data_IF_936644167774
#
_entry.id   IF_936644167774
#
_cell.length_a   1.000
_cell.length_b   1.000
_cell.length_c   1.000
_cell.angle_alpha   90.00
_cell.angle_beta   90.00
_cell.angle_gamma   90.00
#
_symmetry.space_group_name_H-M   'P 1'
#
loop_
_entity.id
_entity.type
_entity.pdbx_description
1 polymer ?
#
# COMPACT_ATOMS: atom_id res chain seq x y z
N UNK A 1 -17.10 -3.70 4.15
CA UNK A 1 -16.57 -5.35 3.66
C UNK A 1 -17.97 -6.59 3.63
N UNK A 2 -18.50 -6.79 3.48
CA UNK A 2 -19.98 -7.01 3.94
C UNK A 2 -21.13 -7.77 2.38
N UNK A 3 -20.34 -7.19 1.32
CA UNK A 3 -20.94 -8.10 -0.08
C UNK A 3 -19.68 -8.75 -0.74
N UNK A 4 -20.50 -9.86 -1.04
CA UNK A 4 -19.42 -10.63 -2.36
C UNK A 4 -19.12 -10.08 -3.67
N UNK A 5 -19.19 -8.39 -3.94
CA UNK A 5 -18.93 -7.74 -4.78
C UNK A 5 -17.57 -7.46 -4.64
N UNK A 6 -16.20 -8.23 -5.71
CA UNK A 6 -15.30 -7.43 -5.65
C UNK A 6 -14.94 -5.69 -5.30
N UNK A 7 -14.23 -5.04 -4.74
CA UNK A 7 -14.05 -3.94 -4.63
C UNK A 7 -13.02 -3.48 -4.99
N UNK A 8 -13.33 -2.62 -6.63
CA UNK A 8 -13.18 -2.15 -7.44
C UNK A 8 -12.31 -0.51 -6.88
N UNK A 9 -10.96 -0.35 -7.06
CA UNK A 9 -10.31 1.04 -6.80
C UNK A 9 -9.50 1.69 -8.10
N UNK A 10 -9.77 2.46 -8.36
CA UNK A 10 -9.16 3.59 -9.56
C UNK A 10 -7.35 3.30 -9.27
N UNK A 11 -6.88 3.41 -10.31
CA UNK A 11 -5.51 3.61 -9.73
C UNK A 11 -4.68 5.00 -10.93
N UNK A 12 -3.89 5.55 -10.53
CA UNK A 12 -2.60 6.49 -11.13
C UNK A 12 -2.25 6.39 -12.02
N UNK A 13 -1.44 6.85 -13.09
CA UNK A 13 -0.09 6.20 -13.81
C UNK A 13 0.59 6.18 -13.18
N UNK A 14 0.85 7.35 -11.58
CA UNK A 14 1.72 6.91 -10.86
C UNK A 14 2.14 5.75 -9.77
N UNK A 15 0.92 5.58 -9.58
CA UNK A 15 0.37 3.91 -8.79
C UNK A 15 0.86 2.67 -9.62
N UNK A 16 0.56 2.83 -10.82
CA UNK A 16 0.93 1.81 -12.01
C UNK A 16 2.50 1.88 -12.15
N UNK A 17 3.31 2.74 -12.18
CA UNK A 17 4.06 2.81 -12.50
C UNK A 17 5.29 2.08 -11.14
N UNK A 18 4.61 2.23 -9.67
CA UNK A 18 5.19 2.22 -8.96
C UNK A 18 5.26 0.34 -8.60
N UNK A 19 4.00 0.07 -8.92
CA UNK A 19 3.87 -1.59 -8.81
C UNK A 19 4.55 -1.58 -10.10
N UNK A 20 4.11 -1.54 -11.26
CA UNK A 20 5.76 -2.09 -12.32
C UNK A 20 7.19 -2.27 -11.76
N UNK A 21 7.38 -1.84 -11.38
CA UNK A 21 8.93 -1.32 -10.00
C UNK A 21 9.08 -2.54 -9.71
N UNK A 22 7.91 -2.63 -8.31
CA UNK A 22 7.97 -3.76 -7.56
C UNK A 22 7.50 -5.26 -7.89
N UNK A 23 7.07 -5.37 -9.42
CA UNK A 23 6.94 -6.85 -9.92
C UNK A 23 8.35 -7.05 -10.74
N UNK A 24 9.38 -5.92 -10.77
CA UNK A 24 11.08 -6.31 -11.19
C UNK A 24 11.68 -6.83 -10.11
N UNK A 25 11.36 -6.76 -8.66
CA UNK A 25 12.09 -6.89 -7.50
C UNK A 25 11.59 -7.87 -6.66
N UNK A 26 9.91 -8.29 -6.42
CA UNK A 26 9.32 -9.09 -6.49
C UNK A 26 9.55 -10.46 -7.05
N UNK A 27 9.94 -11.52 -6.55
CA UNK A 27 9.28 -12.81 -7.10
C UNK A 27 8.62 -13.70 -6.77
N UNK A 28 7.54 -13.03 -6.58
CA UNK A 28 6.23 -13.99 -5.79
C UNK A 28 4.78 -13.67 -7.15
N UNK A 29 4.25 -14.74 -7.18
CA UNK A 29 2.95 -15.20 -7.68
C UNK A 29 1.85 -14.61 -7.44
N UNK A 30 1.94 -14.97 -5.83
CA UNK A 30 0.50 -14.45 -4.99
C UNK A 30 0.18 -13.49 -4.38
N UNK A 31 1.55 -12.83 -4.46
CA UNK A 31 1.45 -11.11 -3.59
C UNK A 31 1.85 -10.08 -4.37
N UNK A 32 1.44 -8.97 -4.76
CA UNK A 32 2.12 -7.91 -4.77
C UNK A 32 3.36 -7.40 -4.06
N UNK A 33 3.22 -7.31 -2.94
CA UNK A 33 4.44 -6.89 -1.93
C UNK A 33 4.99 -8.30 -1.01
N UNK A 34 5.72 -9.27 -1.04
CA UNK A 34 5.68 -10.21 -0.63
C UNK A 34 7.52 -9.82 0.50
N UNK A 35 7.51 -10.48 1.41
CA UNK A 35 8.75 -10.76 2.02
C UNK A 35 9.77 -10.98 0.89
N UNK A 36 11.29 -10.39 1.55
CA UNK A 36 11.87 -10.72 0.48
C UNK A 36 13.03 -11.65 1.26
N UNK A 37 12.15 -12.23 2.09
CA UNK A 37 13.40 -13.28 2.87
C UNK A 37 12.65 -14.85 2.66
N UNK A 38 11.19 -14.13 2.67
CA UNK A 38 10.58 -15.69 2.67
C UNK A 38 9.48 -16.22 1.62
N UNK A 39 9.35 -14.47 0.67
CA UNK A 39 8.19 -14.72 -0.17
C UNK A 39 6.87 -14.96 -0.14
N UNK A 40 6.55 -14.59 1.13
CA UNK A 40 5.51 -15.02 2.33
C UNK A 40 4.98 -13.44 2.29
N UNK A 41 3.33 -13.67 2.96
CA UNK A 41 3.14 -11.89 3.40
C UNK A 41 3.83 -11.19 3.93
N UNK A 42 3.60 -9.86 3.59
CA UNK A 42 4.27 -9.13 4.66
C UNK A 42 3.63 -9.15 6.15
N UNK A 43 4.30 -8.89 7.46
CA UNK A 43 3.76 -8.33 8.96
C UNK A 43 2.87 -7.24 8.67
N UNK A 44 1.93 -7.73 9.64
CA UNK A 44 0.92 -6.30 9.90
C UNK A 44 2.06 -5.02 10.23
N UNK A 45 3.14 -5.33 11.46
CA UNK A 45 3.99 -4.44 11.92
C UNK A 45 4.57 -3.86 10.18
N UNK A 46 5.02 -4.06 9.12
CA UNK A 46 5.83 -3.98 8.06
C UNK A 46 5.69 -2.54 7.72
N UNK A 47 4.36 -2.22 7.20
CA UNK A 47 3.77 -0.46 6.70
C UNK A 47 3.91 0.13 7.72
N UNK A 48 4.00 -0.31 9.21
CA UNK A 48 4.46 0.69 10.62
C UNK A 48 5.70 1.18 10.66
N UNK A 49 6.50 -0.30 10.25
CA UNK A 49 8.11 0.16 10.73
C UNK A 49 8.18 0.71 9.00
N UNK A 50 7.98 0.67 8.19
CA UNK A 50 8.33 1.72 6.34
C UNK A 50 7.93 3.09 6.88
N UNK A 51 6.62 3.66 7.67
CA UNK A 51 6.29 4.73 7.73
C UNK A 51 7.34 5.80 9.34
N UNK A 52 6.96 5.18 9.90
CA UNK A 52 7.64 5.57 11.54
C UNK A 52 9.26 5.23 11.78
N UNK A 53 9.98 3.86 10.92
CA UNK A 53 11.28 4.00 11.26
C UNK A 53 12.15 4.27 9.77
N UNK A 54 11.48 4.08 8.78
CA UNK A 54 11.92 4.17 7.42
C UNK A 54 12.08 5.91 6.80
N UNK A 55 10.40 6.11 6.60
CA UNK A 55 10.09 7.22 5.99
C UNK A 55 10.57 8.29 7.77
N UNK A 56 10.71 7.65 8.80
CA UNK A 56 11.28 8.84 9.88
C UNK A 56 9.89 9.96 9.99
N UNK A 57 8.63 9.70 9.47
CA UNK A 57 7.34 10.36 9.91
C UNK A 57 6.50 9.84 10.84
N UNK A 58 6.41 11.19 11.41
CA UNK A 58 5.40 10.75 12.82
C UNK A 58 4.02 10.68 13.11
N UNK A 59 3.54 9.07 12.04
CA UNK A 59 2.21 9.14 12.15
C UNK A 59 1.70 7.64 12.23
N UNK A 60 0.79 7.05 12.03
CA UNK A 60 0.04 5.55 11.90
C UNK A 60 -0.11 5.49 10.31
N UNK A 61 -0.36 3.80 10.45
CA UNK A 61 -1.01 3.49 9.24
C UNK A 61 -2.65 3.92 9.18
N UNK A 62 -3.40 4.01 10.01
CA UNK A 62 -4.40 4.65 10.52
C UNK A 62 -5.06 6.13 9.68
N UNK A 63 -3.54 7.01 10.28
CA UNK A 63 -3.44 8.64 9.98
C UNK A 63 -2.91 8.39 8.49
N UNK A 64 -2.25 7.81 8.04
CA UNK A 64 -2.24 8.02 7.01
C UNK A 64 -3.08 7.93 6.02
N UNK A 65 -4.11 6.92 6.07
CA UNK A 65 -5.22 6.32 5.28
C UNK A 65 -6.32 7.73 5.43
N UNK A 66 -6.59 8.06 6.60
CA UNK A 66 -7.90 9.55 7.02
C UNK A 66 -6.83 10.68 6.12
N UNK A 67 -5.58 11.21 6.23
CA UNK A 67 -5.17 12.38 5.47
C UNK A 67 -4.99 11.68 4.11
N UNK A 68 -5.12 10.79 3.75
CA UNK A 68 -5.45 10.48 2.32
C UNK A 68 -6.79 10.62 1.39
N UNK A 69 -8.13 10.01 2.77
CA UNK A 69 -9.18 9.99 2.42
C UNK A 69 -9.78 11.70 2.69
N UNK A 70 -9.04 12.32 3.34
CA UNK A 70 -9.42 14.11 3.30
C UNK A 70 -9.09 14.71 2.90
N UNK A 71 -7.55 14.56 2.14
CA UNK A 71 -6.96 15.13 0.71
C UNK A 71 -7.56 14.74 -0.63
N UNK A 72 -7.69 13.41 -0.40
CA UNK A 72 -8.65 13.05 -2.06
C UNK A 72 -10.09 13.73 -2.30
N UNK A 73 -10.65 13.88 -0.98
CA UNK A 73 -12.09 14.29 -1.05
C UNK A 73 -11.85 15.97 -1.44
N UNK A 74 -10.84 16.92 -0.82
CA UNK A 74 -10.79 18.28 -1.26
C UNK A 74 -10.26 18.71 -2.03
N UNK A 75 -9.47 17.43 -3.03
CA UNK A 75 -8.70 17.97 -3.80
C UNK A 75 -8.97 17.49 -5.70
N UNK A 76 -9.92 16.16 -5.29
CA UNK A 76 -10.51 15.56 -6.32
C UNK A 76 -11.82 15.64 -6.43
N UNK A 77 -12.83 16.13 -6.02
CA UNK A 77 -14.64 16.63 -6.20
C UNK A 77 -14.82 17.55 -7.15
#
# INVERSE_FOLDING_TARGET
>A
MKTDKAHEVPISSGMLDILKEAKKKIDSTDFVFSSDQSGKELSNNTLRLAVQKRLGVDTTIHGMRSSFKDWASETTN
#
